data_IF_700066437999
#
_entry.id   IF_700066437999
#
_cell.length_a   1.000
_cell.length_b   1.000
_cell.length_c   1.000
_cell.angle_alpha   90.00
_cell.angle_beta   90.00
_cell.angle_gamma   90.00
#
_symmetry.space_group_name_H-M   'P 1'
#
loop_
_entity.id
_entity.type
_entity.pdbx_description
1 polymer ?
#
# COMPACT_ATOMS: atom_id res chain seq x y z
N UNK A 1 -23.10 5.74 -9.58
CA UNK A 1 -22.06 5.66 -9.84
C UNK A 1 -21.09 5.70 -9.27
N UNK A 2 -20.58 4.49 -8.86
CA UNK A 2 -19.67 4.69 -8.07
C UNK A 2 -18.36 5.10 -8.88
N UNK A 3 -17.13 6.43 -8.70
CA UNK A 3 -15.70 6.97 -9.33
C UNK A 3 -14.98 5.20 -9.26
N UNK A 4 -14.59 4.34 -10.18
CA UNK A 4 -13.43 3.42 -9.73
C UNK A 4 -12.12 4.19 -9.23
N UNK A 5 -12.25 4.69 -8.64
CA UNK A 5 -10.78 5.78 -8.12
C UNK A 5 -11.23 5.69 -6.61
N UNK A 6 -12.00 5.88 -6.12
CA UNK A 6 -12.72 6.05 -4.53
C UNK A 6 -12.21 4.62 -3.81
N UNK A 7 -11.37 4.99 -2.50
CA UNK A 7 -11.27 3.64 -1.71
C UNK A 7 -11.88 2.92 -1.47
N UNK A 8 -12.12 1.53 -0.95
CA UNK A 8 -12.76 0.55 -0.17
C UNK A 8 -13.99 1.20 0.86
N UNK A 9 -15.01 1.10 1.30
CA UNK A 9 -15.87 1.47 2.43
C UNK A 9 -14.86 1.95 3.54
N UNK A 10 -14.39 1.04 3.61
CA UNK A 10 -13.36 0.54 5.21
C UNK A 10 -12.47 1.54 5.24
N UNK A 11 -12.02 2.11 4.15
CA UNK A 11 -10.88 2.88 4.30
C UNK A 11 -11.26 4.38 3.61
N UNK A 12 -10.28 5.38 4.79
CA UNK A 12 -9.88 7.21 3.95
C UNK A 12 -9.17 7.30 3.71
N UNK A 13 -9.09 7.93 3.08
CA UNK A 13 -7.96 8.74 1.93
C UNK A 13 -7.75 10.01 2.25
N UNK A 14 -6.49 10.32 3.24
CA UNK A 14 -5.82 11.30 3.46
C UNK A 14 -4.80 11.89 2.39
N UNK A 15 -4.61 13.20 2.17
CA UNK A 15 -3.52 13.76 1.30
C UNK A 15 -3.10 14.81 1.87
N UNK A 16 -1.48 14.74 1.95
CA UNK A 16 -0.55 15.05 3.27
C UNK A 16 0.25 16.07 1.69
N UNK A 17 0.36 17.46 1.62
CA UNK A 17 1.17 18.37 1.21
C UNK A 17 2.01 18.79 1.65
N UNK A 18 3.53 18.70 1.20
CA UNK A 18 4.67 18.75 2.41
C UNK A 18 5.53 19.59 0.72
N UNK A 19 6.34 20.55 1.64
CA UNK A 19 7.51 21.27 0.78
C UNK A 19 8.50 20.12 -0.51
N UNK A 20 8.31 18.97 -0.02
CA UNK A 20 9.29 18.00 -0.51
C UNK A 20 7.93 16.86 -1.59
N UNK A 21 6.60 17.52 -1.95
CA UNK A 21 6.06 16.85 -2.35
C UNK A 21 4.64 16.02 -1.55
N UNK A 22 3.62 15.58 -2.52
CA UNK A 22 2.37 14.76 -1.99
C UNK A 22 2.18 13.49 -1.80
N UNK A 23 2.25 12.88 -0.17
CA UNK A 23 1.74 11.95 0.29
C UNK A 23 0.57 11.51 -0.02
N UNK A 24 0.30 10.29 0.09
CA UNK A 24 -1.39 10.24 0.16
C UNK A 24 -1.40 9.12 0.95
N UNK A 25 -2.14 8.75 2.12
CA UNK A 25 -2.60 7.62 2.85
C UNK A 25 -3.90 7.28 2.58
N UNK A 26 -3.87 6.00 3.08
CA UNK A 26 -4.82 5.46 3.02
C UNK A 26 -5.23 4.65 4.66
N UNK A 27 -6.05 4.95 5.32
CA UNK A 27 -6.09 4.22 6.41
C UNK A 27 -7.34 3.40 6.72
N UNK A 28 -7.09 2.06 7.32
CA UNK A 28 -8.74 1.60 7.17
C UNK A 28 -9.30 1.83 8.74
N UNK A 29 -10.36 1.68 8.46
CA UNK A 29 -11.46 2.75 9.68
C UNK A 29 -11.01 1.90 11.19
N UNK A 30 -10.34 0.68 11.13
CA UNK A 30 -10.22 0.47 12.09
C UNK A 30 -8.66 0.75 13.80
N UNK A 31 -7.91 1.96 12.46
CA UNK A 31 -7.11 2.30 12.56
C UNK A 31 -5.25 1.57 12.50
N UNK A 32 -5.59 0.09 12.85
CA UNK A 32 -4.68 -0.71 12.64
C UNK A 32 -3.59 -1.05 11.56
N UNK A 33 -3.93 -0.19 10.58
CA UNK A 33 -3.67 -0.40 9.41
C UNK A 33 -3.43 0.60 8.53
N UNK A 34 -2.37 1.30 7.47
CA UNK A 34 -1.97 2.13 6.96
C UNK A 34 -1.40 2.35 5.54
N UNK A 35 -1.69 2.46 5.15
CA UNK A 35 -1.06 1.81 3.21
C UNK A 35 -0.82 3.18 2.71
N UNK A 36 0.74 3.85 2.49
CA UNK A 36 1.42 5.27 2.32
C UNK A 36 1.54 4.81 0.96
N UNK A 37 1.45 6.41 0.48
CA UNK A 37 2.09 6.08 -1.11
C UNK A 37 3.40 7.85 -0.70
N UNK A 38 4.32 7.29 -1.14
CA UNK A 38 5.54 8.18 -1.02
C UNK A 38 5.58 8.80 -2.28
N UNK A 39 5.70 10.16 -2.18
CA UNK A 39 6.61 11.18 -3.74
C UNK A 39 7.75 10.44 -3.86
N UNK A 40 8.28 9.88 -5.66
CA UNK A 40 9.93 10.07 -5.41
C UNK A 40 10.98 11.11 -4.85
N UNK A 41 11.81 10.51 -4.24
CA UNK A 41 12.71 11.12 -3.80
C UNK A 41 13.87 11.69 -4.67
N UNK A 42 13.92 11.07 -5.79
CA UNK A 42 14.52 11.42 -6.94
C UNK A 42 14.33 11.42 -8.11
N UNK A 43 14.63 11.73 -9.35
CA UNK A 43 14.01 11.86 -10.77
C UNK A 43 14.08 10.59 -11.02
N UNK A 44 15.15 9.39 -10.30
CA UNK A 44 15.25 8.23 -10.92
C UNK A 44 14.10 7.15 -10.52
N UNK A 45 13.83 7.87 -9.17
CA UNK A 45 13.12 7.23 -8.17
C UNK A 45 11.59 7.13 -8.60
N UNK A 46 11.02 5.85 -8.01
CA UNK A 46 9.74 5.51 -8.30
C UNK A 46 8.47 6.16 -6.72
N UNK A 47 7.15 6.40 -6.88
CA UNK A 47 6.30 6.77 -6.38
C UNK A 47 6.51 5.10 -5.34
N UNK A 48 7.05 5.21 -3.51
CA UNK A 48 7.29 4.45 -2.61
C UNK A 48 5.73 3.86 -2.02
N UNK A 49 5.64 2.46 -2.13
CA UNK A 49 3.81 2.26 -1.50
C UNK A 49 4.97 1.63 -0.35
N UNK A 50 3.75 1.55 0.73
CA UNK A 50 4.27 1.08 2.11
C UNK A 50 2.96 0.98 2.93
N UNK A 51 2.89 -0.28 3.69
CA UNK A 51 1.42 -0.53 4.85
C UNK A 51 2.12 -0.39 6.23
N UNK A 52 2.03 0.03 6.76
CA UNK A 52 2.11 0.15 8.09
C UNK A 52 0.92 -0.51 9.19
N UNK A 53 1.20 -1.18 10.45
CA UNK A 53 0.81 -2.07 11.44
C UNK A 53 0.84 -1.17 12.62
N UNK A 54 -0.41 -0.86 13.26
CA UNK A 54 -0.21 0.09 14.13
C UNK A 54 0.06 1.41 14.17
N UNK A 55 0.05 2.22 13.57
CA UNK A 55 0.54 3.47 13.06
C UNK A 55 0.61 4.36 14.45
N UNK A 56 1.22 5.24 14.59
CA UNK A 56 1.73 6.17 15.71
C UNK A 56 1.57 5.19 16.89
N UNK A 57 1.87 4.25 17.55
CA UNK A 57 2.06 3.38 18.53
C UNK A 57 3.66 2.97 19.00
N UNK A 58 3.61 2.02 19.77
CA UNK A 58 5.13 1.39 19.77
C UNK A 58 5.36 0.50 19.28
N UNK A 59 4.64 -0.37 18.65
CA UNK A 59 4.02 -1.56 18.05
C UNK A 59 4.33 -1.65 16.60
N UNK A 60 4.41 -0.17 16.06
CA UNK A 60 4.96 0.49 14.59
C UNK A 60 5.47 -0.54 14.07
N UNK A 61 5.14 -1.17 13.09
CA UNK A 61 5.86 -2.63 11.71
C UNK A 61 5.03 -1.96 10.36
N UNK A 62 6.56 -1.14 9.42
CA UNK A 62 6.24 -1.11 8.38
C UNK A 62 6.93 -1.91 7.01
N UNK A 63 6.36 -2.61 6.20
CA UNK A 63 6.36 -3.31 5.40
C UNK A 63 6.32 -2.58 4.13
N UNK A 64 7.59 -2.57 2.92
CA UNK A 64 7.19 -2.27 1.82
C UNK A 64 6.60 -3.41 0.90
N UNK A 65 5.84 -2.63 0.32
CA UNK A 65 4.42 -3.37 -0.85
C UNK A 65 4.97 -3.18 -2.24
N UNK A 66 5.56 -2.21 -2.74
CA UNK A 66 5.80 -1.96 -4.09
C UNK A 66 6.31 -0.50 -4.41
N UNK A 67 7.67 -0.19 -5.00
CA UNK A 67 7.86 1.30 -6.10
C UNK A 67 7.43 1.00 -7.22
N UNK A 68 6.95 2.09 -7.91
CA UNK A 68 6.39 2.25 -9.36
C UNK A 68 6.84 3.63 -9.91
N UNK A 69 6.75 4.04 -10.78
CA UNK A 69 7.32 5.07 -11.74
C UNK A 69 6.06 6.35 -11.79
N UNK A 70 4.73 5.47 -12.18
CA UNK A 70 3.47 6.52 -11.58
C UNK A 70 2.55 6.44 -10.82
N UNK A 71 2.17 7.16 -10.72
CA UNK A 71 1.43 7.82 -9.04
C UNK A 71 0.25 7.07 -9.39
N UNK A 72 -0.46 7.21 -10.54
CA UNK A 72 -2.08 6.67 -10.88
C UNK A 72 -1.75 5.01 -10.66
N UNK A 73 -0.21 4.54 -11.25
CA UNK A 73 -0.04 2.93 -11.00
C UNK A 73 0.38 2.73 -9.16
N UNK A 74 0.85 3.85 -8.51
CA UNK A 74 1.00 3.66 -7.15
C UNK A 74 -0.54 3.54 -6.56
N UNK A 75 -1.48 4.13 -6.49
CA UNK A 75 -2.70 4.26 -6.21
C UNK A 75 -3.73 3.49 -6.59
N UNK A 76 -3.58 2.51 -7.65
CA UNK A 76 -4.29 1.33 -8.27
C UNK A 76 -3.56 0.26 -7.23
N UNK A 77 -2.18 0.10 -6.65
CA UNK A 77 -1.63 -1.34 -5.76
C UNK A 77 -2.12 -0.56 -4.73
N UNK A 78 -2.49 0.63 -3.67
CA UNK A 78 -2.74 0.92 -3.07
C UNK A 78 -4.29 0.52 -2.68
N UNK A 79 -4.89 0.89 -3.76
CA UNK A 79 -6.74 0.22 -4.25
C UNK A 79 -6.85 -1.11 -3.45
N UNK A 80 -5.77 -2.10 -4.74
CA UNK A 80 -5.70 -3.23 -4.54
C UNK A 80 -5.35 -3.80 -2.96
N UNK A 81 -4.34 -2.97 -2.66
CA UNK A 81 -4.05 -4.02 -1.36
C UNK A 81 -5.30 -3.99 -0.34
N UNK A 82 -5.70 -2.56 -0.09
CA UNK A 82 -6.71 -2.35 0.56
C UNK A 82 -8.19 -3.35 0.23
N UNK A 83 -8.56 -3.49 -1.15
CA UNK A 83 -9.08 -4.66 -1.62
C UNK A 83 -9.15 -6.12 -0.88
N UNK A 84 -7.76 -6.26 -0.72
CA UNK A 84 -7.39 -7.98 -0.95
C UNK A 84 -7.48 -7.83 0.58
N UNK A 85 -7.05 -7.14 1.27
CA UNK A 85 -7.39 -6.81 2.69
C UNK A 85 -8.65 -6.79 3.37
N UNK A 86 -9.88 -6.20 3.43
CA UNK A 86 -11.26 -5.87 3.32
C UNK A 86 -11.88 -7.59 2.94
N UNK A 87 -11.28 -8.32 1.94
CA UNK A 87 -11.55 -9.60 1.43
C UNK A 87 -11.51 -10.42 2.39
N UNK A 88 -10.56 -11.05 3.24
CA UNK A 88 -9.63 -11.63 4.38
C UNK A 88 -9.89 -10.80 6.07
N UNK A 89 -9.94 -10.15 5.91
CA UNK A 89 -9.92 -9.49 7.58
C UNK A 89 -11.46 -9.60 8.16
N UNK A 90 -11.03 -10.02 8.83
CA UNK A 90 -12.72 -10.32 9.96
C UNK A 90 -12.91 -9.02 10.98
N UNK A 91 -12.07 -7.77 11.22
CA UNK A 91 -11.84 -7.02 12.34
C UNK A 91 -11.64 -7.53 13.55
N UNK A 92 -11.47 -6.70 14.52
CA UNK A 92 -10.54 -7.09 15.92
C UNK A 92 -10.86 -8.43 16.60
N UNK A 93 -12.14 -9.22 16.29
CA UNK A 93 -12.76 -10.23 16.94
C UNK A 93 -12.38 -11.66 16.21
N UNK A 94 -12.30 -11.37 14.55
CA UNK A 94 -11.83 -12.68 13.98
C UNK A 94 -13.27 -13.56 13.96
N UNK A 95 -13.70 -13.22 13.01
CA UNK A 95 -15.34 -14.01 12.31
C UNK A 95 -14.86 -15.17 12.27
N UNK A 96 -15.92 -15.99 12.36
CA UNK A 96 -15.91 -17.73 11.61
C UNK A 96 -15.68 -17.79 10.09
N UNK A 97 -13.95 -18.09 9.83
CA UNK A 97 -13.50 -17.96 8.37
C UNK A 97 -12.34 -16.65 7.97
N UNK A 98 -12.63 -15.16 8.52
CA UNK A 98 -12.10 -14.42 8.71
C UNK A 98 -10.18 -14.68 9.42
N UNK A 99 -9.33 -13.71 8.44
CA UNK A 99 -8.63 -14.06 9.17
C UNK A 99 -7.59 -12.76 9.97
N UNK A 100 -7.02 -12.97 11.18
CA UNK A 100 -6.40 -12.46 12.03
C UNK A 100 -5.73 -11.07 11.43
N UNK A 101 -5.61 -9.65 12.21
CA UNK A 101 -5.13 -8.39 11.60
C UNK A 101 -3.71 -8.96 10.67
N UNK A 102 -2.50 -9.48 11.18
CA UNK A 102 -1.26 -9.38 10.58
C UNK A 102 -1.44 -10.88 9.67
N UNK A 103 -2.11 -11.82 9.60
CA UNK A 103 -2.27 -12.44 8.43
C UNK A 103 -3.16 -11.70 7.76
N UNK A 104 -4.27 -11.18 7.42
CA UNK A 104 -4.50 -10.51 6.57
C UNK A 104 -3.81 -9.23 5.77
N UNK A 105 -2.84 -8.57 6.70
CA UNK A 105 -1.84 -7.80 6.10
C UNK A 105 -1.08 -8.53 4.99
N UNK A 106 -0.39 -9.48 5.58
CA UNK A 106 0.25 -10.59 5.08
C UNK A 106 -0.49 -11.54 3.60
N UNK A 107 -1.54 -11.96 3.70
CA UNK A 107 -2.07 -11.81 2.56
C UNK A 107 -2.22 -11.05 1.50
N UNK A 108 -2.46 -9.49 1.51
CA UNK A 108 -2.58 -8.84 1.16
C UNK A 108 -1.41 -8.30 0.51
N UNK A 109 -0.08 -8.29 1.03
CA UNK A 109 1.47 -8.06 0.83
C UNK A 109 2.00 -9.30 -0.16
N UNK A 110 1.82 -10.36 0.16
CA UNK A 110 2.08 -11.42 -0.76
C UNK A 110 1.42 -11.38 -2.41
N UNK A 111 0.28 -10.32 -2.36
CA UNK A 111 -0.09 -10.27 -3.99
C UNK A 111 -0.18 -9.03 -4.38
N UNK A 112 0.19 -7.89 -3.57
CA UNK A 112 0.72 -6.07 -3.85
C UNK A 112 2.25 -6.23 -4.31
N UNK A 113 3.20 -7.19 -3.42
CA UNK A 113 4.23 -7.36 -3.82
C UNK A 113 4.85 -7.68 -5.52
N UNK A 114 5.84 -7.33 -5.65
CA UNK A 114 6.66 -8.00 -7.50
C UNK A 114 6.63 -9.36 -7.22
N UNK A 115 5.68 -9.85 -8.06
CA UNK A 115 6.20 -11.64 -8.21
C UNK A 115 7.50 -11.46 -9.15
N UNK A 116 8.53 -11.80 -8.42
CA UNK A 116 10.01 -11.37 -8.85
C UNK A 116 10.21 -10.88 -10.85
N UNK A 117 10.51 -9.91 -10.85
CA UNK A 117 10.59 -9.05 -12.11
C UNK A 117 10.92 -7.84 -12.31
N UNK A 118 11.88 -7.48 -11.70
CA UNK A 118 13.02 -6.66 -12.12
C UNK A 118 14.10 -7.72 -12.10
N UNK A 119 14.95 -8.16 -13.13
CA UNK A 119 15.36 -8.36 -14.58
C UNK A 119 15.18 -6.33 -14.37
N UNK A 120 16.35 -6.12 -13.81
CA UNK A 120 17.04 -4.91 -14.56
C UNK A 120 18.20 -5.76 -15.20
N UNK A 121 17.97 -5.84 -16.71
CA UNK A 121 18.48 -5.67 -17.90
C UNK A 121 19.42 -4.50 -17.57
N UNK A 122 20.74 -5.07 -16.85
CA UNK A 122 22.05 -4.23 -17.32
C UNK A 122 22.25 -3.26 -18.73
N UNK A 123 22.16 -2.16 -18.67
CA UNK A 123 22.19 -1.69 -20.02
C UNK A 123 22.86 -1.78 -20.78
N UNK A 124 22.90 -2.69 -21.96
CA UNK A 124 23.70 -3.41 -22.85
C UNK A 124 24.74 -2.32 -22.96
N UNK A 125 26.45 -2.82 -22.50
CA UNK A 125 27.40 -1.89 -23.25
C UNK A 125 27.94 -2.01 -24.34
N UNK A 126 27.12 -0.79 -25.45
CA UNK A 126 27.64 -0.42 -26.55
C UNK A 126 28.77 -0.50 -26.26
N UNK A 127 29.73 -1.13 -26.87
CA UNK A 127 31.48 -0.83 -27.76
C UNK A 127 32.28 -1.93 -27.32
#
# INVERSE_FOLDING_TARGET
>A
MMDADDPPTAWEREVHETRTGTFVDHVHVSGDVRVRIAPPTDASDGHAITATLFPHTDLEETYDVRRVAARERAERIARQFADLFDGVYGGPGGGDGSRPLEDAVAYALERTRPSGAVDVDLPARER
#
